data_IF_947102900236
#
_entry.id   IF_947102900236
#
_cell.length_a   1.000
_cell.length_b   1.000
_cell.length_c   1.000
_cell.angle_alpha   90.00
_cell.angle_beta   90.00
_cell.angle_gamma   90.00
#
_symmetry.space_group_name_H-M   'P 1'
#
loop_
_entity.id
_entity.type
_entity.pdbx_description
1 polymer ?
#
# COMPACT_ATOMS: atom_id res chain seq x y z
N UNK A 1 -17.37 -51.64 -20.86
CA UNK A 1 -17.31 -50.86 -19.60
C UNK A 1 -17.29 -51.51 -18.18
N UNK A 2 -15.63 -51.67 -18.06
CA UNK A 2 -15.59 -52.30 -16.87
C UNK A 2 -15.85 -51.31 -15.63
N UNK A 3 -16.66 -52.10 -13.88
CA UNK A 3 -16.55 -51.55 -12.99
C UNK A 3 -15.65 -50.13 -12.70
N UNK A 4 -14.01 -50.43 -13.00
CA UNK A 4 -13.27 -49.92 -12.78
C UNK A 4 -13.11 -48.46 -14.01
N UNK A 5 -13.56 -48.48 -14.71
CA UNK A 5 -14.26 -47.19 -15.77
C UNK A 5 -14.92 -46.36 -14.93
N UNK A 6 -15.94 -46.81 -15.07
CA UNK A 6 -17.53 -46.16 -13.91
C UNK A 6 -16.41 -45.22 -12.82
N UNK A 7 -15.94 -45.83 -11.70
CA UNK A 7 -15.47 -45.28 -10.60
C UNK A 7 -14.03 -44.50 -11.07
N UNK A 8 -13.63 -44.47 -12.11
CA UNK A 8 -12.54 -43.53 -12.58
C UNK A 8 -13.00 -42.32 -13.14
N UNK A 9 -14.42 -42.43 -14.14
CA UNK A 9 -14.81 -41.42 -14.40
C UNK A 9 -15.76 -41.05 -13.12
N UNK A 10 -16.01 -40.99 -12.03
CA UNK A 10 -16.75 -40.90 -11.36
C UNK A 10 -15.87 -39.94 -10.23
N UNK A 11 -14.61 -40.43 -10.14
CA UNK A 11 -13.84 -39.86 -9.36
C UNK A 11 -13.02 -38.65 -10.00
N UNK A 12 -12.38 -38.57 -11.55
CA UNK A 12 -12.19 -37.85 -12.76
C UNK A 12 -13.28 -36.66 -12.31
N UNK A 13 -14.74 -37.33 -12.49
CA UNK A 13 -15.81 -36.23 -12.23
C UNK A 13 -15.89 -35.24 -10.78
N UNK A 14 -15.56 -36.39 -9.89
CA UNK A 14 -15.26 -35.63 -8.74
C UNK A 14 -14.16 -34.88 -8.66
N UNK A 15 -13.02 -35.11 -9.38
CA UNK A 15 -11.77 -34.15 -9.21
C UNK A 15 -11.63 -32.82 -10.34
N UNK A 16 -12.57 -33.13 -11.20
CA UNK A 16 -13.42 -32.05 -12.47
C UNK A 16 -14.18 -31.41 -11.63
N UNK A 17 -14.87 -31.41 -10.66
CA UNK A 17 -16.08 -31.71 -9.82
C UNK A 17 -15.48 -29.82 -9.55
N UNK A 18 -15.61 -29.09 -10.46
CA UNK A 18 -15.74 -27.87 -10.29
C UNK A 18 -15.34 -27.07 -8.98
N UNK A 19 -13.95 -26.83 -9.24
CA UNK A 19 -13.79 -25.54 -8.59
C UNK A 19 -14.67 -24.47 -9.35
N UNK A 20 -15.72 -23.71 -8.73
CA UNK A 20 -16.87 -22.61 -8.87
C UNK A 20 -15.86 -21.67 -9.92
N UNK A 21 -16.21 -20.96 -11.17
CA UNK A 21 -15.84 -19.98 -11.54
C UNK A 21 -15.62 -18.72 -10.39
N UNK A 22 -16.79 -18.83 -9.32
CA UNK A 22 -16.94 -17.80 -8.17
C UNK A 22 -16.05 -17.94 -7.05
N UNK A 23 -15.48 -19.22 -7.07
CA UNK A 23 -14.48 -19.30 -5.86
C UNK A 23 -13.01 -19.19 -6.94
N UNK A 24 -12.61 -19.27 -7.94
CA UNK A 24 -11.86 -19.22 -8.35
C UNK A 24 -11.42 -17.40 -8.46
N UNK A 25 -12.37 -16.74 -9.23
CA UNK A 25 -12.52 -15.65 -9.18
C UNK A 25 -12.25 -14.52 -7.68
N UNK A 26 -12.63 -15.18 -6.50
CA UNK A 26 -12.87 -14.38 -5.34
C UNK A 26 -11.28 -14.56 -5.07
N UNK A 27 -10.98 -16.16 -5.35
CA UNK A 27 -9.36 -16.31 -4.56
C UNK A 27 -8.06 -15.34 -5.36
N UNK A 28 -8.13 -14.56 -6.58
CA UNK A 28 -8.18 -14.14 -7.49
C UNK A 28 -7.86 -12.44 -6.92
N UNK A 29 -9.21 -12.64 -6.43
CA UNK A 29 -9.17 -11.12 -5.87
C UNK A 29 -8.50 -11.28 -4.71
N UNK A 30 -8.89 -12.09 -3.93
CA UNK A 30 -7.90 -11.46 -2.64
C UNK A 30 -6.65 -11.67 -2.88
N UNK A 31 -5.59 -12.35 -3.36
CA UNK A 31 -4.88 -12.61 -4.41
C UNK A 31 -4.36 -10.77 -4.42
N UNK A 32 -4.90 -10.23 -5.11
CA UNK A 32 -4.81 -9.19 -6.12
C UNK A 32 -4.91 -8.23 -4.74
N UNK A 33 -6.24 -8.20 -3.57
CA UNK A 33 -5.76 -7.09 -2.20
C UNK A 33 -4.58 -7.38 -1.69
N UNK A 34 -4.15 -8.69 -1.40
CA UNK A 34 -2.83 -8.75 -0.53
C UNK A 34 -2.05 -8.44 -1.29
N UNK A 35 -1.49 -8.65 -2.54
CA UNK A 35 -0.63 -7.96 -3.34
C UNK A 35 -0.43 -6.10 -3.83
N UNK A 36 -1.52 -5.52 -3.63
CA UNK A 36 -1.82 -4.20 -3.36
C UNK A 36 -1.97 -3.71 -1.99
N UNK A 37 -1.90 -4.41 -0.41
CA UNK A 37 -1.77 -3.97 0.29
C UNK A 37 -0.36 -3.91 0.33
N UNK A 38 0.17 -5.21 0.36
CA UNK A 38 2.00 -5.69 0.21
C UNK A 38 3.00 -4.42 -0.23
N UNK A 39 2.58 -3.94 -1.40
CA UNK A 39 3.21 -2.65 -2.38
C UNK A 39 3.16 -1.67 -1.55
N UNK A 40 1.71 -1.24 -0.82
CA UNK A 40 1.33 -0.42 -0.25
C UNK A 40 2.36 0.04 1.55
N UNK A 41 1.99 -1.09 1.59
CA UNK A 41 3.05 -1.46 2.92
C UNK A 41 4.12 -1.38 2.95
N UNK A 42 5.12 -1.57 1.88
CA UNK A 42 5.75 -0.92 1.11
C UNK A 42 6.75 0.65 0.86
N UNK A 43 5.63 0.69 0.32
CA UNK A 43 5.66 2.50 0.19
C UNK A 43 5.47 3.13 1.90
N UNK A 44 4.81 2.88 2.54
CA UNK A 44 4.50 3.36 3.50
C UNK A 44 6.32 2.86 4.75
N UNK A 45 6.32 1.91 4.60
CA UNK A 45 7.80 1.68 5.49
C UNK A 45 9.13 2.35 4.80
N UNK A 46 9.12 2.25 3.41
CA UNK A 46 9.92 3.62 2.84
C UNK A 46 9.97 4.73 3.17
N UNK A 47 8.46 5.50 3.25
CA UNK A 47 8.24 6.43 3.80
C UNK A 47 8.79 7.02 5.49
N UNK A 48 8.60 5.64 5.92
CA UNK A 48 8.94 5.82 7.03
C UNK A 48 10.60 5.65 7.49
N UNK A 49 11.62 5.09 6.80
CA UNK A 49 12.57 4.69 6.73
C UNK A 49 13.12 6.61 6.30
N UNK A 50 12.64 6.87 5.13
CA UNK A 50 13.55 8.32 5.15
C UNK A 50 13.05 9.26 5.50
N UNK A 51 11.87 9.28 6.96
CA UNK A 51 11.65 10.11 7.71
C UNK A 51 12.47 9.82 9.18
N UNK A 52 12.96 8.91 9.15
CA UNK A 52 14.07 8.33 10.50
C UNK A 52 15.34 9.24 9.73
N UNK A 53 15.54 8.65 8.54
CA UNK A 53 16.92 9.34 7.73
C UNK A 53 16.89 10.90 8.00
N UNK A 54 15.84 11.56 8.05
CA UNK A 54 15.57 13.11 8.01
C UNK A 54 15.87 13.53 9.28
N UNK A 55 15.42 12.73 10.61
CA UNK A 55 15.57 13.26 11.62
C UNK A 55 17.03 12.98 12.23
N UNK A 56 17.50 12.14 12.05
CA UNK A 56 19.47 11.92 11.95
C UNK A 56 20.13 12.91 11.26
N UNK A 57 19.47 13.90 9.91
CA UNK A 57 19.89 14.69 9.78
C UNK A 57 19.97 15.63 10.45
N UNK A 58 18.65 15.93 11.02
CA UNK A 58 18.07 17.50 11.50
C UNK A 58 19.27 17.04 13.24
N UNK A 59 19.18 15.70 13.52
CA UNK A 59 20.05 15.66 14.98
C UNK A 59 21.78 16.14 14.37
N UNK A 60 21.79 15.58 13.49
CA UNK A 60 23.40 15.91 13.34
C UNK A 60 23.75 16.85 12.95
N UNK A 61 22.81 18.24 11.98
CA UNK A 61 23.30 19.17 12.12
C UNK A 61 23.15 19.91 13.18
N UNK A 62 22.16 20.12 14.07
CA UNK A 62 21.47 20.65 15.73
C UNK A 62 23.00 20.28 16.04
N UNK A 63 24.39 19.45 16.25
CA UNK A 63 25.20 19.17 16.68
C UNK A 63 26.12 20.52 16.64
N UNK A 64 26.41 20.84 15.39
CA UNK A 64 27.19 21.88 15.06
C UNK A 64 26.26 23.45 15.86
N UNK A 65 27.77 23.68 16.38
CA UNK A 65 27.81 25.48 17.14
C UNK A 65 27.69 26.05 16.24
N UNK A 66 28.59 25.90 15.17
CA UNK A 66 28.15 26.69 13.80
C UNK A 66 27.64 26.59 12.72
N UNK A 67 26.17 27.28 12.60
CA UNK A 67 25.56 26.86 11.73
C UNK A 67 25.61 27.97 10.71
N UNK A 68 26.42 27.25 9.28
CA UNK A 68 26.84 27.79 7.92
C UNK A 68 25.26 28.10 7.29
N UNK A 69 25.21 28.71 6.49
CA UNK A 69 23.89 28.78 5.20
C UNK A 69 23.54 27.59 4.70
N UNK A 70 24.21 26.68 4.68
CA UNK A 70 24.60 25.87 3.55
C UNK A 70 23.81 24.77 4.79
N UNK A 71 24.16 24.27 6.21
CA UNK A 71 23.57 23.97 7.02
C UNK A 71 22.61 24.27 7.64
N UNK A 72 21.68 25.16 7.44
CA UNK A 72 20.76 25.66 7.48
C UNK A 72 19.79 25.58 6.66
N UNK A 73 19.87 25.44 5.34
CA UNK A 73 19.27 24.93 4.03
C UNK A 73 18.91 23.68 3.92
N UNK A 74 20.31 22.83 4.00
CA UNK A 74 19.77 21.34 4.48
C UNK A 74 19.18 21.24 5.26
N UNK A 75 18.79 21.58 7.33
CA UNK A 75 17.79 21.35 8.06
C UNK A 75 16.85 21.54 7.36
N UNK A 76 16.59 22.94 6.71
CA UNK A 76 14.73 23.21 6.18
C UNK A 76 14.36 22.52 4.88
N UNK A 77 15.05 21.74 4.35
CA UNK A 77 14.83 20.88 3.20
C UNK A 77 14.60 19.80 3.86
N UNK A 78 15.27 18.85 5.20
CA UNK A 78 14.83 18.04 5.99
C UNK A 78 13.45 18.17 6.24
N UNK A 79 13.40 19.11 6.97
CA UNK A 79 12.03 19.71 8.00
C UNK A 79 10.51 19.48 6.70
N UNK A 80 10.81 20.20 5.82
CA UNK A 80 9.86 19.89 4.72
C UNK A 80 9.60 18.86 4.37
N UNK A 81 10.54 18.05 4.23
CA UNK A 81 10.69 16.51 3.56
C UNK A 81 9.67 15.52 5.12
N UNK A 82 9.94 16.24 6.05
CA UNK A 82 9.01 15.51 7.31
C UNK A 82 7.81 15.87 7.14
N UNK A 83 7.28 17.12 6.96
CA UNK A 83 6.06 17.61 6.78
C UNK A 83 5.38 16.99 5.68
N UNK A 84 6.03 16.76 4.49
CA UNK A 84 5.59 15.72 3.82
C UNK A 84 5.44 14.05 3.98
N UNK A 85 6.23 14.04 4.70
CA UNK A 85 6.21 12.40 4.98
C UNK A 85 4.94 12.06 5.94
N UNK A 86 4.93 13.13 6.96
CA UNK A 86 3.78 12.65 7.52
C UNK A 86 2.52 13.12 6.88
N UNK A 87 2.50 13.69 6.07
CA UNK A 87 0.87 14.40 6.16
C UNK A 87 0.61 12.96 4.91
N UNK A 88 1.62 12.28 3.76
CA UNK A 88 1.93 11.37 3.40
C UNK A 88 1.42 9.90 4.10
N UNK A 89 1.77 9.91 5.09
CA UNK A 89 1.60 8.64 6.16
C UNK A 89 -0.08 8.71 6.78
N UNK A 90 -0.34 10.03 7.08
CA UNK A 90 -1.69 10.14 7.42
C UNK A 90 -3.05 9.49 6.75
N UNK A 91 -2.75 9.22 5.36
CA UNK A 91 -3.84 9.20 4.17
C UNK A 91 -3.97 7.41 5.02
N UNK A 92 -5.25 7.30 5.58
CA UNK A 92 -6.02 6.32 6.16
C UNK A 92 -5.92 4.56 5.40
N UNK A 93 -5.71 3.71 6.55
CA UNK A 93 -5.92 2.34 6.45
C UNK A 93 -7.27 1.34 5.43
N UNK A 94 -6.91 0.45 4.88
CA UNK A 94 -8.22 0.13 4.06
C UNK A 94 -8.91 -1.18 4.98
N UNK A 95 -10.13 -0.42 4.62
CA UNK A 95 -10.97 -1.67 5.02
C UNK A 95 -10.88 -2.87 4.74
N UNK A 96 -10.71 -3.58 5.16
CA UNK A 96 -10.13 -5.04 4.82
C UNK A 96 -11.52 -6.16 5.14
N UNK A 97 -12.11 -6.61 4.10
CA UNK A 97 -13.38 -7.26 3.89
C UNK A 97 -13.40 -8.27 4.44
N UNK A 98 -14.17 -8.42 5.59
CA UNK A 98 -14.36 -9.73 6.43
C UNK A 98 -13.65 -9.70 7.66
N UNK A 99 -13.34 -8.53 7.98
CA UNK A 99 -12.09 -8.67 9.36
C UNK A 99 -12.96 -8.67 10.27
N UNK A 100 -14.51 -7.93 10.04
CA UNK A 100 -15.42 -7.89 11.44
C UNK A 100 -16.27 -9.24 11.24
N UNK A 101 -16.90 -9.62 12.80
CA UNK A 101 -17.21 -11.34 13.13
C UNK A 101 -18.57 -10.69 12.60
N UNK A 102 -19.46 -9.61 12.58
CA UNK A 102 -20.33 -9.33 12.42
C UNK A 102 -20.75 -9.93 10.59
N UNK A 103 -19.42 -9.50 9.91
CA UNK A 103 -19.81 -9.79 8.16
C UNK A 103 -20.12 -11.39 8.75
N UNK A 104 -18.67 -12.41 9.11
CA UNK A 104 -19.21 -13.91 9.34
C UNK A 104 -20.46 -14.17 9.99
N UNK A 105 -21.10 -13.54 10.41
CA UNK A 105 -22.49 -14.06 11.14
C UNK A 105 -23.82 -14.29 10.26
N UNK A 106 -23.35 -13.08 8.94
CA UNK A 106 -24.51 -12.92 7.88
C UNK A 106 -24.17 -14.07 6.79
N UNK A 107 -23.15 -14.74 7.34
CA UNK A 107 -22.90 -16.16 6.50
C UNK A 107 -23.04 -17.62 6.57
N UNK A 108 -23.53 -17.48 7.89
CA UNK A 108 -24.21 -18.78 8.81
C UNK A 108 -25.48 -19.11 8.41
N UNK A 109 -26.08 -17.72 7.52
CA UNK A 109 -27.99 -18.29 6.77
C UNK A 109 -28.06 -17.68 5.52
N UNK A 110 -26.98 -17.28 4.92
CA UNK A 110 -26.99 -16.98 3.20
C UNK A 110 -26.96 -18.58 2.70
N UNK A 111 -27.13 -18.22 1.45
CA UNK A 111 -27.07 -19.16 0.67
C UNK A 111 -25.34 -19.10 -0.38
N UNK A 112 -24.31 -20.17 -0.44
CA UNK A 112 -23.15 -19.65 -0.90
C UNK A 112 -22.77 -18.96 -2.43
N UNK A 113 -23.76 -18.61 -2.94
CA UNK A 113 -23.44 -18.09 -3.77
C UNK A 113 -23.74 -16.41 -4.16
N UNK A 114 -24.48 -15.81 -3.31
CA UNK A 114 -24.53 -14.52 -3.18
C UNK A 114 -23.92 -13.72 -2.29
N UNK A 115 -23.15 -14.68 -0.88
CA UNK A 115 -22.00 -14.72 -0.34
C UNK A 115 -21.20 -13.99 -1.17
N UNK A 116 -20.28 -14.92 -1.95
CA UNK A 116 -19.12 -15.17 -2.81
C UNK A 116 -19.34 -13.59 -3.45
N UNK A 117 -20.29 -13.40 -3.98
CA UNK A 117 -20.81 -11.77 -4.66
C UNK A 117 -20.41 -10.90 -4.08
N UNK A 118 -20.57 -10.47 -2.70
CA UNK A 118 -20.90 -9.66 -1.56
C UNK A 118 -19.49 -9.65 -1.40
N UNK A 119 -18.60 -10.82 -1.11
CA UNK A 119 -17.00 -10.44 -0.88
C UNK A 119 -16.55 -10.06 -1.57
N UNK A 120 -16.42 -10.29 -3.46
CA UNK A 120 -15.85 -10.17 -4.28
C UNK A 120 -16.11 -8.73 -4.38
N UNK A 121 -17.42 -8.41 -4.52
CA UNK A 121 -17.45 -6.63 -4.33
C UNK A 121 -16.57 -5.85 -3.02
N UNK A 122 -17.13 -6.22 -2.02
CA UNK A 122 -16.18 -5.65 -1.31
C UNK A 122 -15.01 -5.47 -1.50
N UNK A 123 -13.88 -6.76 -1.82
CA UNK A 123 -12.99 -7.04 -2.34
C UNK A 123 -12.90 -5.71 -3.35
N UNK A 124 -13.53 -6.07 -4.47
CA UNK A 124 -13.27 -4.99 -5.51
C UNK A 124 -13.34 -3.33 -5.01
N UNK A 125 -14.14 -3.17 -4.20
CA UNK A 125 -14.33 -2.10 -3.52
C UNK A 125 -13.08 -1.55 -2.61
N UNK A 126 -12.52 -2.26 -1.87
CA UNK A 126 -11.22 -1.86 -0.99
C UNK A 126 -10.25 -1.94 -2.13
N UNK A 127 -10.28 -2.68 -2.86
CA UNK A 127 -9.01 -2.78 -4.16
C UNK A 127 -9.03 -0.92 -4.93
N UNK A 128 -10.20 -0.91 -4.98
CA UNK A 128 -11.11 0.43 -6.18
C UNK A 128 -10.65 1.61 -5.22
N UNK A 129 -10.94 1.70 -3.83
CA UNK A 129 -10.54 2.73 -2.87
C UNK A 129 -11.89 3.70 -2.77
N UNK A 130 -13.12 3.06 -2.90
CA UNK A 130 -14.23 3.82 -3.11
C UNK A 130 -15.43 3.54 -2.68
N UNK A 131 -15.51 3.26 -1.22
CA UNK A 131 -16.61 2.94 -0.24
C UNK A 131 -17.78 4.26 -0.18
N UNK A 132 -17.15 5.14 -0.91
CA UNK A 132 -18.62 6.16 -1.00
C UNK A 132 -18.42 7.34 -2.02
N UNK A 133 -18.47 6.07 -3.35
CA UNK A 133 -19.23 6.77 -4.72
C UNK A 133 -19.91 5.82 -5.52
N UNK A 134 -21.30 6.29 -5.67
CA UNK A 134 -22.42 5.32 -6.35
C UNK A 134 -22.14 5.25 -7.75
N UNK A 135 -21.00 6.04 -8.38
CA UNK A 135 -20.77 6.28 -9.76
C UNK A 135 -19.40 4.98 -10.41
N UNK A 136 -20.29 3.40 -10.95
CA UNK A 136 -19.47 2.55 -11.08
C UNK A 136 -18.41 2.82 -12.07
N UNK A 137 -18.45 4.19 -12.90
CA UNK A 137 -16.81 4.52 -13.75
C UNK A 137 -16.07 5.12 -12.80
N UNK A 138 -16.19 5.58 -11.67
CA UNK A 138 -15.24 6.48 -10.70
C UNK A 138 -15.00 5.72 -9.83
N UNK A 139 -15.82 4.77 -9.21
CA UNK A 139 -15.28 2.86 -8.92
C UNK A 139 -13.87 2.45 -9.14
N UNK A 140 -13.74 1.90 -10.35
CA UNK A 140 -12.30 1.66 -10.57
C UNK A 140 -10.98 2.82 -10.70
N UNK A 141 -11.70 4.13 -10.12
CA UNK A 141 -10.27 5.24 -10.35
C UNK A 141 -9.79 5.58 -9.05
N UNK A 142 -10.82 5.45 -8.21
CA UNK A 142 -10.98 5.82 -6.61
C UNK A 142 -9.50 5.78 -6.26
N UNK A 143 -8.60 4.54 -6.74
CA UNK A 143 -7.76 3.91 -6.08
C UNK A 143 -6.57 4.13 -6.74
N UNK A 144 -6.32 4.28 -8.28
CA UNK A 144 -5.17 5.01 -8.91
C UNK A 144 -4.64 5.99 -8.07
N UNK A 145 -5.52 7.46 -8.06
CA UNK A 145 -5.32 8.56 -7.51
C UNK A 145 -4.82 8.87 -6.59
N UNK A 146 -5.62 7.80 -5.79
CA UNK A 146 -4.88 8.53 -4.03
C UNK A 146 -3.34 7.67 -3.68
N UNK A 147 -3.41 6.26 -4.70
CA UNK A 147 -2.18 5.66 -4.61
C UNK A 147 -1.10 6.65 -4.88
N UNK A 148 -1.40 7.04 -6.41
CA UNK A 148 -0.39 8.03 -7.20
C UNK A 148 0.01 9.01 -6.27
N UNK A 149 -0.47 9.28 -5.14
CA UNK A 149 -0.43 10.91 -4.35
C UNK A 149 0.55 10.20 -3.07
N UNK A 150 0.41 9.17 -2.90
CA UNK A 150 1.65 8.20 -1.85
C UNK A 150 2.47 8.41 -2.71
N UNK A 151 2.55 7.90 -3.87
CA UNK A 151 4.46 7.84 -4.45
C UNK A 151 4.77 8.99 -4.64
N UNK A 152 3.74 9.81 -5.37
CA UNK A 152 4.50 10.91 -5.44
C UNK A 152 5.27 11.84 -4.70
N UNK A 153 4.22 11.80 -2.91
CA UNK A 153 4.74 12.30 -2.11
C UNK A 153 6.29 11.36 -1.23
N UNK A 154 6.26 10.21 -1.64
CA UNK A 154 7.33 9.31 -1.61
C UNK A 154 8.50 9.78 -2.34
N UNK A 155 8.24 10.23 -3.66
CA UNK A 155 9.06 10.71 -4.44
C UNK A 155 9.68 12.33 -4.45
N UNK A 156 8.64 12.82 -3.99
CA UNK A 156 9.40 14.44 -3.14
C UNK A 156 10.20 14.24 -2.27
N UNK A 157 9.61 13.59 -1.46
CA UNK A 157 10.76 13.03 0.29
C UNK A 157 12.08 13.01 0.10
N UNK A 158 11.92 11.52 -0.91
CA UNK A 158 13.21 11.44 -1.57
C UNK A 158 14.52 11.79 -2.25
N UNK A 159 13.25 13.00 -3.14
CA UNK A 159 14.36 14.34 -3.31
C UNK A 159 14.94 15.27 -2.64
N UNK A 160 14.22 15.38 -1.20
CA UNK A 160 14.66 16.18 -0.84
C UNK A 160 15.18 15.94 0.36
N UNK A 161 15.11 15.04 0.85
CA UNK A 161 16.23 13.94 1.67
C UNK A 161 17.91 13.79 0.91
N UNK A 162 17.62 13.95 -0.47
CA UNK A 162 19.18 13.84 -1.32
C UNK A 162 19.31 15.10 -1.47
N UNK A 163 18.59 16.20 -1.59
CA UNK A 163 19.32 17.41 -1.52
C UNK A 163 19.90 17.85 -0.42
N UNK A 164 19.38 17.43 0.79
CA UNK A 164 19.84 17.87 2.34
C UNK A 164 21.01 17.39 2.29
N UNK A 165 21.41 15.83 2.01
CA UNK A 165 22.36 15.19 2.11
C UNK A 165 23.40 16.31 0.95
N UNK A 166 22.87 16.35 0.07
CA UNK A 166 23.61 17.19 -1.47
C UNK A 166 24.46 18.58 -0.64
N UNK A 167 23.38 18.95 0.21
CA UNK A 167 23.84 20.51 0.70
C UNK A 167 24.92 20.09 1.89
N UNK A 168 24.70 18.79 2.89
CA UNK A 168 26.01 18.71 3.95
C UNK A 168 27.33 18.42 2.94
N UNK A 169 27.52 17.58 1.99
CA UNK A 169 28.09 16.90 1.57
C UNK A 169 29.03 18.19 0.65
N UNK A 170 28.60 19.10 0.03
CA UNK A 170 29.08 20.47 0.00
C UNK A 170 29.47 20.93 0.30
N UNK A 171 29.10 21.36 1.56
CA UNK A 171 29.46 22.37 3.10
C UNK A 171 30.70 21.14 3.80
N UNK A 172 30.81 19.91 3.42
CA UNK A 172 31.98 19.32 4.22
C UNK A 172 33.29 19.09 3.05
N UNK A 173 33.20 19.92 1.59
CA UNK A 173 33.70 19.89 0.42
C UNK A 173 34.43 21.11 0.77
N UNK A 174 33.82 21.99 0.97
CA UNK A 174 34.16 23.57 1.04
C UNK A 174 34.77 23.62 2.20
N UNK A 175 34.65 22.97 3.38
CA UNK A 175 35.60 23.08 4.41
C UNK A 175 36.63 22.52 4.78
N UNK A 176 36.48 21.60 3.68
CA UNK A 176 38.12 20.61 3.48
C UNK A 176 39.13 21.49 2.80
N UNK A 177 38.13 22.11 1.57
CA UNK A 177 39.69 22.81 0.82
C UNK A 177 39.83 24.16 0.85
N UNK A 178 39.16 24.97 2.13
CA UNK A 178 39.41 25.91 2.68
C UNK A 178 40.13 26.09 3.43
#
# INVERSE_FOLDING_TARGET
MTKDEEDLSEELRKRNGGDNPSQIALEEARLRFQEESERRNSVESKMGTILTVDAIIVSVVGLFENLTFLLIGAMAVALISVIIGIHGLRVRDYHTPGKDIDDYLQYIDDTPQPIRRKLMIAYMTSISGNEHTDDPEKFFKGNRTKNDEKYRNLRLCQYLTLASLGLILLHSALTLFC
#
